data_IF_667021258242
#
_entry.id   IF_667021258242
#
_cell.length_a   1.000
_cell.length_b   1.000
_cell.length_c   1.000
_cell.angle_alpha   90.00
_cell.angle_beta   90.00
_cell.angle_gamma   90.00
#
_symmetry.space_group_name_H-M   'P 1'
#
loop_
_entity.id
_entity.type
_entity.pdbx_description
1 polymer ?
#
# COMPACT_ATOMS: atom_id res chain seq x y z
N UNK A 1 -20.33 0.40 12.57
CA UNK A 1 -20.64 1.07 13.79
C UNK A 1 -19.96 1.97 14.27
N UNK A 2 -18.91 2.73 13.70
CA UNK A 2 -18.42 4.01 14.07
C UNK A 2 -19.07 5.11 13.25
N UNK A 3 -19.24 4.46 11.81
CA UNK A 3 -20.31 5.86 11.08
C UNK A 3 -21.83 6.18 11.78
N UNK A 4 -22.04 5.10 12.12
CA UNK A 4 -23.96 5.84 12.82
C UNK A 4 -24.20 6.21 13.79
N UNK A 5 -22.78 6.20 14.58
CA UNK A 5 -22.13 7.29 15.62
C UNK A 5 -21.79 8.51 15.32
N UNK A 6 -20.93 8.75 14.60
CA UNK A 6 -20.45 10.02 13.88
C UNK A 6 -22.05 10.84 12.94
N UNK A 7 -22.29 10.07 12.77
CA UNK A 7 -23.91 10.69 11.75
C UNK A 7 -24.18 11.39 13.18
N UNK A 8 -24.89 11.37 13.86
CA UNK A 8 -25.36 11.77 15.19
C UNK A 8 -24.75 12.42 16.07
N UNK A 9 -23.61 12.74 15.72
CA UNK A 9 -23.12 13.60 16.60
C UNK A 9 -23.35 15.20 15.91
N UNK A 10 -22.88 16.08 16.80
CA UNK A 10 -23.15 17.99 16.76
C UNK A 10 -21.32 17.87 16.03
N UNK A 11 -21.19 18.94 15.23
CA UNK A 11 -20.06 19.44 14.59
C UNK A 11 -18.84 19.87 15.45
N UNK A 12 -18.84 20.23 16.63
CA UNK A 12 -18.09 20.07 18.04
C UNK A 12 -17.41 19.12 17.81
N UNK A 13 -18.23 18.10 18.15
CA UNK A 13 -17.54 16.74 18.49
C UNK A 13 -17.03 16.12 17.75
N UNK A 14 -17.31 16.14 16.39
CA UNK A 14 -17.24 15.93 15.10
C UNK A 14 -15.44 16.46 14.97
N UNK A 15 -15.67 17.71 15.00
CA UNK A 15 -14.01 18.23 14.89
C UNK A 15 -13.16 17.64 15.48
N UNK A 16 -13.39 17.81 17.18
CA UNK A 16 -12.75 16.73 18.53
C UNK A 16 -12.60 15.30 17.91
N UNK A 17 -13.24 15.08 17.41
CA UNK A 17 -13.02 13.13 16.91
C UNK A 17 -11.67 13.41 15.88
N UNK A 18 -11.87 14.26 14.25
CA UNK A 18 -10.91 14.38 13.57
C UNK A 18 -9.91 15.54 14.11
N UNK A 19 -10.08 15.88 14.95
CA UNK A 19 -8.64 16.37 15.84
C UNK A 19 -7.59 15.25 16.67
N UNK A 20 -8.10 14.19 16.85
CA UNK A 20 -7.84 13.09 18.00
C UNK A 20 -7.03 12.64 16.97
N UNK A 21 -7.79 12.43 15.58
CA UNK A 21 -6.88 11.44 14.42
C UNK A 21 -5.86 12.36 13.68
N UNK A 22 -6.02 13.98 13.96
CA UNK A 22 -4.91 14.55 13.40
C UNK A 22 -5.44 14.82 11.78
N UNK A 23 -6.75 14.64 11.46
CA UNK A 23 -6.90 14.97 10.49
C UNK A 23 -7.38 16.69 10.03
N UNK A 24 -7.25 17.39 11.03
CA UNK A 24 -7.35 18.81 10.91
C UNK A 24 -6.20 19.39 10.38
N UNK A 25 -6.49 20.33 9.61
CA UNK A 25 -4.81 21.16 9.43
C UNK A 25 -5.26 21.95 10.17
N UNK A 26 -3.94 23.03 10.86
CA UNK A 26 -3.69 23.95 11.47
C UNK A 26 -4.21 25.14 10.34
N UNK A 27 -5.34 26.01 11.08
CA UNK A 27 -5.87 27.22 9.99
C UNK A 27 -6.89 26.89 9.54
N UNK A 28 -7.48 25.34 9.22
CA UNK A 28 -8.35 25.12 8.27
C UNK A 28 -9.93 25.94 9.10
N UNK A 29 -9.76 27.04 8.62
CA UNK A 29 -11.49 27.54 8.93
C UNK A 29 -13.20 26.38 8.17
N UNK A 30 -13.80 26.89 8.58
CA UNK A 30 -15.40 26.32 8.08
C UNK A 30 -15.16 26.48 6.69
N UNK A 31 -14.72 25.64 5.61
CA UNK A 31 -15.61 25.97 3.95
C UNK A 31 -16.61 25.44 3.87
N UNK A 32 -17.92 26.45 3.71
CA UNK A 32 -18.93 26.32 3.28
C UNK A 32 -20.12 26.71 4.76
N UNK A 33 -21.40 26.46 4.21
CA UNK A 33 -22.37 25.87 5.42
C UNK A 33 -22.10 24.92 6.67
N UNK A 34 -22.66 25.12 7.54
CA UNK A 34 -22.17 23.92 9.01
C UNK A 34 -22.86 22.27 8.52
N UNK A 35 -23.66 22.59 7.36
CA UNK A 35 -23.78 21.34 6.87
C UNK A 35 -23.01 20.24 6.05
N UNK A 36 -22.20 21.39 4.89
CA UNK A 36 -20.99 21.13 3.75
C UNK A 36 -20.11 20.99 4.80
N UNK A 37 -19.57 21.58 6.26
CA UNK A 37 -18.41 21.01 7.01
C UNK A 37 -18.89 19.57 7.76
N UNK A 38 -19.77 20.02 8.57
CA UNK A 38 -20.23 18.39 9.33
C UNK A 38 -20.08 17.73 8.12
N UNK A 39 -20.19 17.72 6.75
CA UNK A 39 -20.69 16.52 5.54
C UNK A 39 -18.76 16.09 5.46
N UNK A 40 -18.09 16.94 5.02
CA UNK A 40 -16.72 16.64 4.95
C UNK A 40 -15.65 16.12 5.78
N UNK A 41 -15.84 16.68 7.87
CA UNK A 41 -15.88 16.08 8.98
C UNK A 41 -16.18 15.04 8.90
N UNK A 42 -17.29 14.22 8.62
CA UNK A 42 -17.67 12.58 8.45
C UNK A 42 -17.03 12.17 7.62
N UNK A 43 -16.64 12.53 6.77
CA UNK A 43 -15.83 11.84 5.46
C UNK A 43 -14.54 11.83 5.75
N UNK A 44 -13.63 12.45 6.07
CA UNK A 44 -12.11 12.19 6.85
C UNK A 44 -12.40 11.77 7.78
N UNK A 45 -13.16 11.68 8.69
CA UNK A 45 -13.28 10.40 9.41
C UNK A 45 -13.62 9.00 9.24
N UNK A 46 -14.80 8.74 8.45
CA UNK A 46 -14.86 7.79 7.72
C UNK A 46 -13.58 6.76 6.83
N UNK A 47 -12.97 7.91 5.60
CA UNK A 47 -11.94 7.71 5.11
C UNK A 47 -10.58 7.13 6.53
N UNK A 48 -10.60 7.79 7.13
CA UNK A 48 -9.21 7.42 8.60
C UNK A 48 -9.65 6.15 9.01
N UNK A 49 -11.13 5.86 9.64
CA UNK A 49 -11.01 4.53 9.95
C UNK A 49 -11.27 3.23 8.88
N UNK A 50 -11.73 3.82 7.70
CA UNK A 50 -11.37 2.75 6.45
C UNK A 50 -9.82 2.31 6.29
N UNK A 51 -8.69 3.61 6.55
CA UNK A 51 -7.76 3.40 5.89
C UNK A 51 -7.18 2.52 6.74
N UNK A 52 -6.98 3.27 8.58
CA UNK A 52 -7.08 1.81 9.46
C UNK A 52 -7.35 0.28 9.34
N UNK A 53 -8.66 -0.03 9.01
CA UNK A 53 -9.54 -1.48 8.46
C UNK A 53 -8.32 -1.56 7.71
N UNK A 54 -8.07 -1.41 6.65
CA UNK A 54 -7.54 -2.16 5.52
C UNK A 54 -5.48 -2.22 6.03
N UNK A 55 -5.29 -1.41 6.56
CA UNK A 55 -4.16 -1.27 7.40
C UNK A 55 -3.76 -2.55 8.26
N UNK A 56 -5.19 -2.87 9.36
CA UNK A 56 -4.66 -3.97 9.98
C UNK A 56 -4.37 -5.21 9.52
N UNK A 57 -5.42 -5.48 7.98
CA UNK A 57 -5.57 -6.24 6.85
C UNK A 57 -4.08 -6.29 6.19
N UNK A 58 -2.91 -5.52 6.69
CA UNK A 58 -1.93 -5.74 6.50
C UNK A 58 -1.61 -5.00 4.61
N UNK A 59 -2.52 -4.13 4.27
CA UNK A 59 -2.80 -3.28 3.21
C UNK A 59 -1.45 -2.11 2.97
N UNK A 60 -1.16 -1.81 3.77
CA UNK A 60 -0.41 -0.43 4.80
C UNK A 60 -1.47 0.74 4.22
N UNK A 61 -2.43 0.77 4.15
CA UNK A 61 -2.87 1.84 3.57
C UNK A 61 -2.67 3.06 4.32
N UNK A 62 -2.05 3.61 5.18
CA UNK A 62 -1.82 4.32 5.91
C UNK A 62 -0.67 5.12 4.82
N UNK A 63 0.27 4.34 4.35
CA UNK A 63 1.69 4.26 3.61
C UNK A 63 1.48 4.80 2.24
N UNK A 64 0.10 4.30 1.78
CA UNK A 64 -0.72 4.45 0.06
C UNK A 64 -0.67 5.95 0.39
N UNK A 65 -0.65 7.01 -1.01
CA UNK A 65 -0.56 8.56 -0.87
C UNK A 65 -2.52 8.57 -0.89
N UNK A 66 -2.99 7.66 -1.98
CA UNK A 66 -4.10 8.15 -2.32
C UNK A 66 -4.96 7.15 -1.50
N UNK A 67 -6.20 7.23 -1.36
CA UNK A 67 -7.05 6.41 -0.64
C UNK A 67 -8.08 5.58 -2.02
N UNK A 68 -8.25 5.79 -2.83
CA UNK A 68 -8.72 5.21 -4.18
C UNK A 68 -7.73 3.73 -4.60
N UNK A 69 -6.44 4.29 -4.60
CA UNK A 69 -5.28 3.50 -4.87
C UNK A 69 -4.98 2.08 -3.76
N UNK A 70 -5.72 2.37 -3.09
CA UNK A 70 -6.07 1.36 -1.89
C UNK A 70 -6.93 0.84 -2.20
N UNK A 71 -8.61 1.02 -2.21
CA UNK A 71 -9.61 0.80 -2.35
C UNK A 71 -9.07 -0.73 -3.71
N UNK A 72 -8.84 0.01 -5.08
CA UNK A 72 -7.91 -0.42 -5.90
C UNK A 72 -7.48 -1.83 -5.86
N UNK A 73 -6.22 -1.89 -5.06
CA UNK A 73 -5.81 -2.63 -4.61
C UNK A 73 -6.56 -3.66 -3.40
N UNK A 74 -7.00 -3.27 -2.84
CA UNK A 74 -8.56 -4.24 -1.95
C UNK A 74 -8.69 -4.89 -3.18
N UNK A 75 -9.64 -4.40 -3.75
CA UNK A 75 -10.72 -5.23 -4.99
C UNK A 75 -10.03 -5.91 -5.75
N UNK A 76 -8.61 -5.54 -6.22
CA UNK A 76 -7.92 -6.60 -7.20
C UNK A 76 -7.57 -7.67 -6.63
N UNK A 77 -6.91 -7.61 -4.96
CA UNK A 77 -6.85 -8.87 -3.85
C UNK A 77 -8.21 -9.48 -3.78
N UNK A 78 -9.23 -9.13 -3.34
CA UNK A 78 -10.13 -10.00 -3.40
C UNK A 78 -10.56 -10.57 -4.73
N UNK A 79 -10.36 -10.50 -6.02
CA UNK A 79 -10.81 -10.84 -7.37
C UNK A 79 -9.14 -12.08 -7.00
N UNK A 80 -8.12 -12.01 -7.00
CA UNK A 80 -7.49 -12.81 -6.83
C UNK A 80 -7.70 -14.23 -5.85
N UNK A 81 -8.00 -13.64 -4.36
CA UNK A 81 -8.55 -15.02 -3.94
C UNK A 81 -9.81 -15.61 -4.20
N UNK A 82 -10.78 -14.89 -5.45
CA UNK A 82 -11.84 -15.45 -5.96
C UNK A 82 -11.27 -16.48 -7.41
N UNK A 83 -9.93 -16.32 -7.97
CA UNK A 83 -9.25 -16.96 -9.13
C UNK A 83 -9.22 -18.73 -8.95
N UNK A 84 -9.16 -19.26 -9.88
CA UNK A 84 -8.98 -20.62 -9.79
C UNK A 84 -7.50 -20.89 -10.01
N UNK A 85 -6.45 -21.92 -9.53
CA UNK A 85 -4.91 -21.79 -9.39
C UNK A 85 -4.87 -21.72 -10.45
N UNK A 86 -5.12 -21.84 -11.72
CA UNK A 86 -4.57 -22.02 -13.26
C UNK A 86 -4.08 -20.10 -13.32
N UNK A 87 -5.40 -19.36 -13.03
CA UNK A 87 -5.43 -17.92 -12.94
C UNK A 87 -4.90 -17.12 -12.37
N UNK A 88 -4.29 -17.70 -11.15
CA UNK A 88 -3.49 -17.12 -10.09
C UNK A 88 -2.20 -17.28 -10.29
N UNK A 89 -1.76 -18.59 -11.28
CA UNK A 89 -0.38 -18.96 -11.40
C UNK A 89 -0.40 -17.94 -12.76
N UNK A 90 -0.85 -17.74 -13.83
CA UNK A 90 -1.05 -16.68 -14.51
C UNK A 90 -0.89 -15.47 -14.23
N UNK A 91 -1.81 -14.40 -13.18
CA UNK A 91 -1.55 -13.15 -12.56
C UNK A 91 -0.23 -13.12 -12.03
N UNK A 92 0.14 -13.93 -11.18
CA UNK A 92 1.67 -14.31 -10.71
C UNK A 92 2.83 -14.03 -11.80
N UNK A 93 2.61 -14.86 -12.75
CA UNK A 93 3.66 -14.82 -14.15
C UNK A 93 3.17 -13.50 -14.34
N UNK A 94 2.20 -13.06 -14.91
CA UNK A 94 2.38 -11.62 -15.57
C UNK A 94 3.14 -10.34 -14.26
N UNK A 95 3.12 -10.94 -13.44
CA UNK A 95 3.94 -9.85 -12.51
C UNK A 95 5.51 -9.77 -12.74
N UNK A 96 6.09 -10.86 -13.57
CA UNK A 96 7.86 -11.32 -13.73
C UNK A 96 7.92 -11.77 -12.69
N UNK A 97 7.14 -12.89 -12.14
CA UNK A 97 7.50 -13.54 -11.15
C UNK A 97 7.90 -14.76 -11.30
N UNK A 98 8.78 -15.13 -11.00
CA UNK A 98 9.31 -16.47 -11.73
C UNK A 98 8.04 -17.94 -11.16
N UNK A 99 7.86 -18.64 -12.27
CA UNK A 99 6.61 -19.66 -12.17
C UNK A 99 6.98 -20.75 -11.22
N UNK A 100 6.62 -20.72 -10.39
CA UNK A 100 7.02 -21.61 -9.15
C UNK A 100 5.92 -22.66 -8.67
N UNK A 101 5.47 -23.68 -9.02
CA UNK A 101 4.44 -24.59 -9.01
C UNK A 101 4.44 -24.95 -7.39
N UNK A 102 5.65 -24.86 -6.84
CA UNK A 102 5.51 -25.57 -5.52
C UNK A 102 5.21 -24.58 -4.58
N UNK A 103 4.99 -23.04 -4.63
CA UNK A 103 4.43 -22.34 -4.29
C UNK A 103 2.37 -22.69 -3.80
N UNK A 104 2.59 -22.71 -2.78
CA UNK A 104 0.83 -22.76 -2.28
C UNK A 104 0.04 -21.49 -3.12
N UNK A 105 -1.07 -21.94 -3.13
CA UNK A 105 -2.08 -20.70 -3.25
C UNK A 105 -1.79 -19.84 -2.76
N UNK A 106 -1.65 -19.62 -1.32
CA UNK A 106 -1.61 -18.59 0.06
C UNK A 106 -0.21 -17.53 -0.23
N UNK A 107 0.84 -18.72 -0.59
CA UNK A 107 2.07 -18.02 -0.62
C UNK A 107 2.13 -16.81 -2.07
N UNK A 108 1.41 -17.31 -3.17
CA UNK A 108 1.14 -17.21 -4.42
C UNK A 108 0.41 -15.49 -3.98
N UNK A 109 -1.02 -15.34 -3.33
CA UNK A 109 -1.53 -14.56 -2.53
C UNK A 109 -0.64 -13.44 -1.98
N UNK A 110 0.15 -13.84 -1.01
CA UNK A 110 0.59 -13.25 0.06
C UNK A 110 2.19 -12.39 -1.09
N UNK A 111 2.79 -13.06 -1.66
CA UNK A 111 3.57 -12.53 -2.63
C UNK A 111 2.97 -11.47 -4.09
N UNK A 112 1.52 -11.86 -4.16
CA UNK A 112 0.90 -10.57 -5.65
C UNK A 112 0.66 -9.43 -4.12
N UNK A 113 -0.37 -9.69 -3.07
CA UNK A 113 -0.28 -8.77 -2.17
C UNK A 113 0.87 -7.43 -2.12
N UNK A 114 1.69 -8.26 -1.17
CA UNK A 114 3.06 -7.24 -1.37
C UNK A 114 3.72 -6.40 -2.96
N UNK A 115 3.71 -7.39 -3.33
CA UNK A 115 3.96 -6.45 -4.58
C UNK A 115 3.08 -5.52 -4.87
N UNK A 116 1.62 -5.40 -5.19
CA UNK A 116 0.69 -4.54 -5.53
C UNK A 116 0.90 -3.37 -4.19
N UNK A 117 1.07 -3.52 -3.20
CA UNK A 117 1.24 -2.84 -2.12
C UNK A 117 2.60 -1.76 -2.49
N UNK A 118 3.76 -2.36 -3.14
CA UNK A 118 5.17 -2.21 -3.45
C UNK A 118 5.38 -1.20 -4.93
N UNK A 119 3.64 -1.61 -5.21
CA UNK A 119 3.77 -0.43 -6.51
C UNK A 119 3.09 0.91 -6.58
N UNK A 120 2.68 0.71 -5.62
CA UNK A 120 1.52 1.97 -4.90
C UNK A 120 2.54 2.60 -3.75
N UNK A 121 3.52 2.28 -3.43
CA UNK A 121 4.26 2.92 -2.35
C UNK A 121 5.00 4.32 -3.06
N UNK A 122 5.16 5.45 -2.33
CA UNK A 122 5.81 6.36 -2.80
C UNK A 122 7.48 5.96 -2.91
N UNK A 123 8.48 6.98 -3.70
CA UNK A 123 9.48 6.34 -3.72
C UNK A 123 10.25 6.43 -2.20
N UNK A 124 10.31 7.50 -1.94
CA UNK A 124 10.38 7.76 0.48
C UNK A 124 10.04 6.14 0.84
N UNK A 125 9.05 6.03 0.94
CA UNK A 125 8.11 4.27 1.30
C UNK A 125 9.16 3.32 0.58
N UNK A 126 9.14 3.27 -0.24
CA UNK A 126 10.31 2.16 -1.00
C UNK A 126 11.67 2.60 -0.81
N UNK A 127 12.41 3.47 -0.35
CA UNK A 127 13.66 3.44 0.41
C UNK A 127 13.80 2.63 1.70
N UNK A 128 13.02 3.17 2.20
CA UNK A 128 12.98 2.82 3.46
C UNK A 128 12.74 0.84 3.66
N UNK A 129 12.23 0.45 2.64
CA UNK A 129 11.74 -0.77 2.82
C UNK A 129 13.04 -1.47 2.08
N UNK A 130 13.58 -1.10 1.44
CA UNK A 130 14.85 -1.27 0.80
C UNK A 130 15.80 -1.21 1.96
N UNK A 131 16.08 0.00 2.76
CA UNK A 131 16.81 -0.02 4.12
C UNK A 131 16.34 -1.18 5.14
N UNK A 132 15.14 -1.46 5.15
CA UNK A 132 14.57 -2.19 6.58
C UNK A 132 15.31 -3.93 5.87
N UNK A 133 15.20 -4.05 4.70
CA UNK A 133 15.46 -5.12 3.87
C UNK A 133 17.42 -5.65 3.75
N UNK A 134 18.27 -4.31 4.13
CA UNK A 134 19.39 -4.16 3.89
C UNK A 134 19.43 -4.35 2.80
N UNK A 135 19.22 -3.88 1.48
CA UNK A 135 19.53 -3.92 0.82
C UNK A 135 20.30 -2.56 0.44
N UNK A 136 21.04 -1.84 -0.40
CA UNK A 136 21.76 -0.93 -0.81
C UNK A 136 21.20 -0.04 -1.58
N UNK A 137 20.69 1.27 -0.95
CA UNK A 137 19.76 2.25 -1.84
C UNK A 137 20.82 3.15 -2.31
N UNK A 138 22.19 3.04 -2.09
CA UNK A 138 23.28 4.19 -2.67
C UNK A 138 23.65 4.69 -3.87
N UNK A 139 23.13 5.70 -4.41
CA UNK A 139 23.78 6.40 -5.34
C UNK A 139 24.90 6.28 -5.44
N UNK A 140 25.94 5.46 -6.17
CA UNK A 140 27.22 5.06 -6.43
C UNK A 140 27.40 6.25 -6.87
N UNK A 141 28.20 7.46 -6.69
CA UNK A 141 29.19 8.40 -7.15
C UNK A 141 28.27 9.75 -7.96
N UNK A 142 27.58 10.26 -7.45
CA UNK A 142 27.25 12.06 -8.19
C UNK A 142 27.48 12.70 -8.77
N UNK A 143 26.01 11.62 -10.08
CA UNK A 143 26.82 11.69 -11.13
C UNK A 143 25.13 11.43 -11.74
N UNK A 144 24.27 12.17 -11.87
CA UNK A 144 23.16 12.50 -13.01
C UNK A 144 21.64 12.55 -11.62
N UNK A 145 20.84 13.65 -11.77
CA UNK A 145 19.63 12.87 -10.74
C UNK A 145 19.06 11.91 -11.52
N UNK A 146 19.23 10.57 -10.89
CA UNK A 146 18.21 9.40 -11.69
C UNK A 146 16.52 10.29 -11.75
N UNK A 147 16.04 10.14 -12.95
CA UNK A 147 15.10 10.38 -12.93
C UNK A 147 14.12 9.31 -11.88
N UNK A 148 13.11 10.24 -10.79
CA UNK A 148 12.34 10.02 -10.01
C UNK A 148 11.32 8.54 -10.53
N UNK A 149 11.16 8.79 -11.77
CA UNK A 149 10.46 7.60 -12.24
C UNK A 149 11.74 5.97 -12.62
N UNK A 150 12.84 6.22 -12.67
CA UNK A 150 14.22 5.15 -13.08
C UNK A 150 14.48 4.79 -11.25
N UNK A 151 14.72 5.71 -10.98
CA UNK A 151 14.86 5.36 -9.47
C UNK A 151 14.13 4.61 -8.78
N UNK A 152 12.28 5.10 -9.05
CA UNK A 152 11.11 4.30 -8.36
C UNK A 152 11.35 2.80 -8.77
N UNK A 153 11.36 2.51 -10.13
CA UNK A 153 11.61 1.13 -11.37
C UNK A 153 12.49 0.55 -10.14
N UNK A 154 13.96 0.99 -10.17
CA UNK A 154 15.13 0.30 -9.56
C UNK A 154 14.52 -0.14 -8.00
N UNK A 155 13.96 0.84 -7.67
CA UNK A 155 13.56 0.03 -5.82
C UNK A 155 12.84 -0.84 -5.95
N UNK A 156 11.67 -0.92 -6.82
CA UNK A 156 10.48 -1.45 -6.68
C UNK A 156 11.20 -3.23 -7.35
N UNK A 157 12.20 -3.10 -8.56
CA UNK A 157 12.26 -4.44 -9.05
C UNK A 157 13.17 -5.32 -7.95
N UNK A 158 14.14 -4.38 -7.25
CA UNK A 158 14.74 -5.02 -5.69
C UNK A 158 13.69 -5.39 -4.66
N UNK A 159 12.71 -5.08 -4.54
CA UNK A 159 11.92 -5.44 -3.46
C UNK A 159 10.83 -6.26 -3.89
N UNK A 160 10.84 -6.74 -5.19
CA UNK A 160 10.03 -7.95 -5.88
C UNK A 160 10.96 -8.67 -6.04
N UNK A 161 12.31 -8.87 -6.40
CA UNK A 161 12.56 -9.65 -6.53
C UNK A 161 13.26 -10.57 -4.97
N UNK A 162 13.17 -9.29 -3.85
CA UNK A 162 13.34 -10.02 -2.12
C UNK A 162 12.03 -10.70 -1.63
N UNK A 163 10.66 -10.23 -2.04
CA UNK A 163 9.92 -10.26 -2.03
C UNK A 163 9.51 -12.25 -2.34
N UNK A 164 9.98 -12.61 -3.32
CA UNK A 164 9.96 -13.59 -3.89
C UNK A 164 10.91 -14.63 -3.86
N UNK A 165 12.19 -14.38 -3.20
CA UNK A 165 13.32 -14.59 -2.88
C UNK A 165 13.77 -15.78 -2.87
N UNK A 166 12.28 -16.76 -2.03
CA UNK A 166 11.86 -18.20 -1.74
C UNK A 166 11.76 -18.74 -3.09
N UNK A 167 10.92 -18.48 -3.75
CA UNK A 167 10.68 -18.61 -5.64
C UNK A 167 11.88 -18.46 -6.10
N UNK A 168 13.00 -17.40 -6.18
CA UNK A 168 14.29 -17.88 -6.33
C UNK A 168 15.30 -18.71 -6.12
N UNK A 169 15.16 -18.92 -4.92
CA UNK A 169 16.08 -19.25 -4.42
C UNK A 169 15.94 -21.21 -4.25
N UNK A 170 14.76 -22.01 -4.64
CA UNK A 170 14.25 -23.02 -5.40
C UNK A 170 14.69 -23.33 -6.43
N UNK A 171 15.08 -22.47 -7.50
CA UNK A 171 15.64 -22.31 -8.60
C UNK A 171 16.71 -22.15 -8.46
N UNK A 172 17.89 -22.17 -7.55
CA UNK A 172 19.03 -22.25 -7.20
C UNK A 172 19.94 -20.79 -8.28
N UNK A 173 18.65 -19.67 -7.63
CA UNK A 173 19.29 -18.12 -8.17
C UNK A 173 19.67 -17.33 -6.52
N UNK A 174 20.72 -17.14 -5.91
CA UNK A 174 20.59 -16.61 -4.73
C UNK A 174 20.67 -15.61 -4.96
N UNK A 175 19.60 -14.85 -4.11
CA UNK A 175 19.47 -13.57 -4.24
C UNK A 175 19.53 -12.84 -3.32
N UNK A 176 20.13 -13.26 -2.01
CA UNK A 176 20.98 -12.77 -0.96
C UNK A 176 21.91 -11.88 -1.29
N UNK A 177 22.81 -11.86 -2.84
CA UNK A 177 23.97 -11.80 -3.24
C UNK A 177 24.37 -10.92 -4.65
N UNK A 178 22.83 -10.16 -4.71
CA UNK A 178 23.20 -9.68 -6.00
C UNK A 178 22.79 -8.52 -5.69
#
# INVERSE_FOLDING_TARGET
KKARFWMALPITALREECNKCELLEPGSGPMGDAESEKNQLFEKLLLHDRRIAWDTRGFEAMRIRKVEDVAGLVDQYERFQNMSDAELLEAYAKCGLPADDSLSWNERLEILRRVMILELLPVEELRKECEAEGLQVEDAEGKVKADLGEERDRLFQQLVVQAASSSYERKDIPVRKL
#
